data_IF_379545843404
#
_entry.id   IF_379545843404
#
_cell.length_a   1.000
_cell.length_b   1.000
_cell.length_c   1.000
_cell.angle_alpha   90.00
_cell.angle_beta   90.00
_cell.angle_gamma   90.00
#
_symmetry.space_group_name_H-M   'P 1'
#
loop_
_entity.id
_entity.type
_entity.pdbx_description
1 polymer ?
#
# COMPACT_ATOMS: atom_id res chain seq x y z
N UNK A 1 31.75 32.02 -9.75
CA UNK A 1 32.00 31.57 -10.61
C UNK A 1 30.46 31.20 -10.36
N UNK A 2 29.67 31.57 -11.21
CA UNK A 2 27.91 31.51 -11.21
C UNK A 2 27.62 30.40 -12.26
N UNK A 3 27.17 29.45 -12.01
CA UNK A 3 26.99 28.22 -12.38
C UNK A 3 25.42 27.89 -12.47
N UNK A 4 24.44 27.92 -13.87
CA UNK A 4 22.70 28.19 -13.66
C UNK A 4 22.60 26.71 -14.77
N UNK A 5 21.14 25.98 -14.11
CA UNK A 5 20.95 24.63 -14.52
C UNK A 5 19.38 25.05 -14.73
N UNK A 6 18.40 24.82 -15.82
CA UNK A 6 17.20 24.76 -15.80
C UNK A 6 17.16 23.71 -16.26
N UNK A 7 16.24 22.21 -15.35
CA UNK A 7 15.71 21.25 -15.56
C UNK A 7 14.39 20.82 -15.96
N UNK A 8 13.46 20.12 -16.81
CA UNK A 8 12.40 20.01 -16.74
C UNK A 8 12.03 18.85 -16.41
N UNK A 9 10.93 17.88 -16.09
CA UNK A 9 10.68 16.48 -15.61
C UNK A 9 8.95 16.69 -16.34
N UNK A 10 9.01 15.27 -16.91
CA UNK A 10 7.75 14.74 -17.33
C UNK A 10 7.43 13.67 -17.54
N UNK A 11 6.16 13.19 -17.12
CA UNK A 11 5.73 11.37 -17.56
C UNK A 11 5.95 11.13 -19.19
N UNK A 12 6.76 9.87 -19.44
CA UNK A 12 6.98 9.11 -20.70
C UNK A 12 6.36 8.32 -20.70
N UNK A 13 5.33 7.38 -20.52
CA UNK A 13 4.63 6.30 -21.07
C UNK A 13 4.99 5.48 -19.46
N UNK A 14 4.79 6.21 -18.42
CA UNK A 14 4.24 6.04 -16.87
C UNK A 14 5.71 5.87 -15.84
N UNK A 15 7.00 6.27 -16.79
CA UNK A 15 7.76 6.59 -16.00
C UNK A 15 8.50 8.40 -16.17
N UNK A 16 9.43 8.76 -15.26
CA UNK A 16 9.98 9.94 -14.76
C UNK A 16 11.23 10.34 -15.87
N UNK A 17 11.13 11.34 -16.95
CA UNK A 17 12.03 11.83 -17.56
C UNK A 17 12.51 13.21 -17.48
N UNK A 18 13.71 13.31 -17.21
CA UNK A 18 14.41 14.51 -17.00
C UNK A 18 15.01 15.02 -18.00
N UNK A 19 14.91 16.05 -18.52
CA UNK A 19 15.82 16.76 -19.30
C UNK A 19 16.18 18.13 -19.42
N UNK A 20 17.44 18.49 -19.63
CA UNK A 20 18.35 19.82 -18.90
C UNK A 20 17.56 20.79 -20.50
N UNK A 21 17.55 22.00 -19.66
CA UNK A 21 16.25 22.98 -20.84
C UNK A 21 17.49 24.12 -20.99
N UNK A 22 18.47 24.69 -20.07
CA UNK A 22 19.26 25.44 -20.02
C UNK A 22 20.62 25.16 -19.48
N UNK A 23 21.65 25.41 -19.58
CA UNK A 23 22.76 25.16 -18.44
C UNK A 23 24.22 26.20 -18.76
N UNK A 24 24.39 26.68 -17.85
CA UNK A 24 25.45 27.93 -18.49
C UNK A 24 26.73 27.69 -17.20
N UNK A 25 28.08 28.31 -17.10
CA UNK A 25 28.55 28.32 -16.38
C UNK A 25 29.30 29.48 -16.64
N UNK A 26 29.56 30.88 -15.70
CA UNK A 26 30.17 31.97 -15.99
C UNK A 26 31.40 32.10 -14.95
N UNK A 27 32.62 32.08 -15.06
CA UNK A 27 33.57 32.34 -14.71
C UNK A 27 34.18 34.03 -14.23
N UNK A 28 34.01 34.48 -13.55
CA UNK A 28 33.82 36.13 -12.91
C UNK A 28 34.91 36.36 -12.91
N UNK A 29 36.07 35.62 -12.22
CA UNK A 29 37.52 36.28 -11.62
C UNK A 29 38.47 34.46 -11.87
N UNK A 30 39.63 34.89 -12.66
CA UNK A 30 40.97 33.87 -13.18
C UNK A 30 41.99 34.77 -12.47
N UNK A 31 41.99 33.95 -11.27
CA UNK A 31 43.73 34.34 -10.81
C UNK A 31 44.79 32.96 -10.94
N UNK A 32 45.66 33.24 -11.94
CA UNK A 32 46.74 32.61 -12.40
C UNK A 32 48.30 32.86 -11.73
N UNK A 33 48.61 32.26 -10.89
CA UNK A 33 49.84 32.26 -10.06
C UNK A 33 51.06 31.59 -10.98
N UNK A 34 51.83 31.73 -10.99
CA UNK A 34 52.94 31.39 -11.83
C UNK A 34 54.70 31.99 -11.00
N UNK A 35 55.14 30.35 -10.94
CA UNK A 35 56.37 30.86 -10.25
C UNK A 35 57.41 31.20 -11.06
N UNK A 36 58.72 32.21 -10.75
CA UNK A 36 60.19 31.93 -11.64
C UNK A 36 60.18 33.96 -11.86
N UNK A 37 61.03 33.91 -12.24
CA UNK A 37 61.48 35.19 -12.37
C UNK A 37 61.35 35.95 -13.60
N UNK A 38 60.81 35.18 -14.85
CA UNK A 38 60.48 36.09 -16.02
C UNK A 38 59.38 36.74 -16.06
N UNK A 39 58.95 37.77 -15.25
CA UNK A 39 57.33 38.44 -15.53
C UNK A 39 57.10 38.64 -16.87
N UNK A 40 57.89 39.26 -17.63
CA UNK A 40 57.65 39.25 -19.12
C UNK A 40 56.72 38.14 -19.93
N UNK A 41 57.42 36.96 -19.62
CA UNK A 41 57.15 35.67 -20.36
C UNK A 41 55.44 35.42 -19.98
N UNK A 42 55.79 35.33 -18.84
CA UNK A 42 54.23 35.03 -17.79
C UNK A 42 52.69 35.79 -18.20
N UNK A 43 53.63 37.31 -18.70
CA UNK A 43 52.37 38.24 -18.79
C UNK A 43 51.53 37.73 -20.23
N UNK A 44 52.96 37.86 -21.44
CA UNK A 44 52.70 36.69 -22.65
C UNK A 44 51.51 35.97 -22.43
N UNK A 45 52.02 34.48 -21.78
CA UNK A 45 51.65 33.63 -21.31
C UNK A 45 50.14 33.76 -20.94
N UNK A 46 49.85 34.81 -19.71
CA UNK A 46 48.22 35.16 -19.38
C UNK A 46 47.30 35.85 -20.28
N UNK A 47 48.19 36.46 -20.95
CA UNK A 47 47.41 37.01 -22.10
C UNK A 47 46.89 36.15 -23.42
N UNK A 48 47.74 35.42 -23.65
CA UNK A 48 47.31 34.54 -24.60
C UNK A 48 46.38 33.08 -24.19
N UNK A 49 46.56 32.49 -23.16
CA UNK A 49 45.70 31.74 -22.30
C UNK A 49 44.80 31.60 -21.51
N UNK A 50 44.26 33.36 -20.98
CA UNK A 50 43.05 33.32 -19.64
C UNK A 50 41.87 33.31 -20.17
N UNK A 51 41.61 33.04 -21.73
CA UNK A 51 40.42 33.31 -22.31
C UNK A 51 39.94 31.94 -22.52
N UNK A 52 41.47 31.04 -23.17
CA UNK A 52 40.82 30.15 -23.36
C UNK A 52 40.45 29.04 -22.18
N UNK A 53 41.59 29.29 -21.15
CA UNK A 53 41.22 28.65 -19.74
C UNK A 53 40.34 28.47 -19.04
N UNK A 54 39.85 29.85 -19.23
CA UNK A 54 38.44 30.32 -19.04
C UNK A 54 36.77 29.53 -19.55
N UNK A 55 36.93 29.52 -21.08
CA UNK A 55 36.50 28.97 -21.57
C UNK A 55 36.30 27.38 -21.58
N UNK A 56 37.36 26.55 -21.34
CA UNK A 56 37.99 25.58 -21.15
C UNK A 56 37.24 24.83 -19.77
N UNK A 57 37.30 25.36 -18.86
CA UNK A 57 36.73 25.36 -17.30
C UNK A 57 35.14 25.42 -17.61
N UNK A 58 34.24 26.02 -17.88
CA UNK A 58 33.27 26.65 -18.06
C UNK A 58 32.60 25.63 -19.23
N UNK A 59 33.26 25.49 -20.32
CA UNK A 59 32.85 24.40 -20.76
C UNK A 59 32.89 22.55 -20.55
N UNK A 60 34.18 22.30 -19.64
CA UNK A 60 33.94 21.50 -18.58
C UNK A 60 33.04 21.16 -17.77
N UNK A 61 32.64 22.10 -16.83
CA UNK A 61 31.61 22.13 -15.77
C UNK A 61 30.05 22.05 -16.55
N UNK A 62 29.96 22.64 -17.92
CA UNK A 62 28.53 22.33 -18.32
C UNK A 62 28.67 20.85 -18.83
N UNK A 63 29.25 20.73 -19.54
CA UNK A 63 29.51 19.02 -19.54
C UNK A 63 29.30 18.18 -18.84
N UNK A 64 29.96 18.32 -17.63
CA UNK A 64 29.75 17.88 -16.31
C UNK A 64 28.60 17.74 -15.63
N UNK A 65 28.06 18.69 -16.01
CA UNK A 65 26.36 19.19 -14.88
C UNK A 65 25.23 18.39 -16.41
N UNK A 66 25.62 18.45 -17.64
CA UNK A 66 24.69 17.81 -18.47
C UNK A 66 24.72 16.13 -18.34
N UNK A 67 26.05 15.48 -18.38
CA UNK A 67 26.70 14.17 -17.86
C UNK A 67 25.89 13.56 -16.85
N UNK A 68 25.66 14.80 -15.81
CA UNK A 68 25.28 13.96 -14.41
C UNK A 68 24.01 14.19 -14.43
N UNK A 69 23.33 15.28 -15.51
CA UNK A 69 21.48 15.05 -15.43
C UNK A 69 21.24 13.90 -16.30
N UNK A 70 22.10 13.51 -17.44
CA UNK A 70 21.38 12.36 -17.98
C UNK A 70 21.78 11.00 -17.34
N UNK A 71 22.34 10.73 -16.33
CA UNK A 71 22.94 10.00 -15.29
C UNK A 71 21.51 9.98 -14.25
N UNK A 72 20.91 11.12 -14.14
CA UNK A 72 19.84 11.33 -13.28
C UNK A 72 18.52 11.60 -13.82
N UNK A 73 18.79 10.96 -14.99
CA UNK A 73 17.34 10.81 -16.08
C UNK A 73 17.15 9.30 -16.24
N UNK A 74 18.99 8.48 -16.39
CA UNK A 74 18.42 7.01 -16.28
C UNK A 74 18.27 6.53 -15.21
N UNK A 75 18.36 7.22 -14.03
CA UNK A 75 17.97 6.52 -12.67
C UNK A 75 16.22 6.85 -12.84
N UNK A 76 15.42 8.14 -12.78
CA UNK A 76 14.19 8.46 -12.82
C UNK A 76 13.24 7.18 -13.30
N UNK A 77 14.03 7.28 -15.12
CA UNK A 77 13.39 6.15 -15.95
C UNK A 77 13.23 4.87 -15.42
N UNK A 78 14.57 4.24 -15.00
CA UNK A 78 14.38 3.10 -14.21
C UNK A 78 14.26 3.01 -13.20
N UNK A 79 12.81 3.45 -12.19
CA UNK A 79 11.82 3.71 -11.10
C UNK A 79 10.85 2.84 -11.47
N UNK A 80 10.83 1.15 -10.72
CA UNK A 80 10.03 0.54 -10.43
C UNK A 80 8.59 1.24 -11.30
N UNK A 81 7.61 0.39 -11.84
CA UNK A 81 6.56 0.65 -12.09
C UNK A 81 5.21 -0.10 -11.47
N UNK A 82 5.48 -0.93 -11.00
CA UNK A 82 5.02 -2.07 -9.93
C UNK A 82 6.21 -2.82 -8.70
N UNK A 83 5.06 -2.57 -7.78
CA UNK A 83 5.85 -3.26 -6.11
C UNK A 83 5.39 -4.39 -5.95
N UNK A 84 5.80 -5.48 -5.97
CA UNK A 84 5.16 -6.93 -5.55
C UNK A 84 5.11 -6.79 -3.65
N UNK A 85 3.56 -7.04 -3.82
CA UNK A 85 3.24 -7.19 -1.96
C UNK A 85 3.63 -8.64 -2.10
N UNK A 86 3.01 -9.62 -2.37
CA UNK A 86 3.08 -11.09 -2.22
C UNK A 86 2.51 -11.67 -3.37
N UNK A 87 2.21 -12.91 -3.25
CA UNK A 87 1.55 -13.79 -4.98
C UNK A 87 0.98 -13.56 -5.27
N UNK A 88 -0.50 -12.80 -5.37
CA UNK A 88 -1.70 -12.46 -5.30
C UNK A 88 -1.11 -10.79 -6.06
N UNK A 89 -1.19 -9.98 -4.98
CA UNK A 89 -1.16 -8.65 -4.87
C UNK A 89 0.23 -7.78 -5.38
N UNK A 90 0.26 -7.01 -6.15
CA UNK A 90 1.10 -6.17 -6.87
C UNK A 90 0.71 -4.76 -6.63
N UNK A 91 1.40 -3.43 -6.21
CA UNK A 91 0.89 -2.21 -6.44
C UNK A 91 1.37 -1.55 -7.66
N UNK A 92 0.55 -1.08 -8.33
CA UNK A 92 0.51 0.06 -9.57
C UNK A 92 0.89 1.26 -9.34
N UNK A 93 2.43 1.57 -9.45
CA UNK A 93 3.11 2.53 -9.03
C UNK A 93 3.36 3.52 -10.49
N UNK A 94 2.91 3.21 -11.32
CA UNK A 94 3.10 3.88 -12.58
C UNK A 94 2.98 5.65 -12.29
N UNK A 95 3.68 6.50 -13.12
CA UNK A 95 3.06 7.62 -12.92
C UNK A 95 1.70 8.36 -13.63
N UNK A 96 0.71 8.80 -13.52
CA UNK A 96 -0.25 9.10 -14.39
C UNK A 96 -0.22 10.73 -14.80
N UNK A 97 0.02 11.60 -14.06
CA UNK A 97 0.84 12.56 -14.66
C UNK A 97 2.05 13.38 -14.78
N UNK A 98 2.09 14.52 -15.26
CA UNK A 98 3.16 15.08 -15.28
C UNK A 98 3.60 15.98 -14.26
N UNK A 99 4.77 15.10 -13.51
CA UNK A 99 5.18 15.94 -12.24
C UNK A 99 4.53 17.95 -11.96
N UNK A 100 3.93 17.82 -10.89
CA UNK A 100 3.17 19.25 -10.44
C UNK A 100 4.30 20.43 -9.34
N UNK A 101 4.98 21.45 -10.27
CA UNK A 101 5.57 22.20 -9.44
C UNK A 101 5.36 23.43 -8.63
N UNK A 102 5.40 23.68 -7.37
CA UNK A 102 3.88 24.17 -6.45
C UNK A 102 5.47 24.75 -6.11
N UNK A 103 5.11 26.12 -5.70
CA UNK A 103 6.13 27.11 -5.22
C UNK A 103 7.32 26.51 -4.33
N UNK A 104 7.37 25.35 -3.19
CA UNK A 104 7.35 25.01 -2.15
C UNK A 104 7.56 23.37 -2.43
N UNK A 105 7.35 22.60 -3.33
CA UNK A 105 6.68 21.40 -3.51
C UNK A 105 6.48 20.57 -4.83
N UNK A 106 7.79 19.47 -4.92
CA UNK A 106 6.82 18.69 -6.42
C UNK A 106 6.35 17.84 -6.18
N UNK A 107 4.85 17.63 -6.71
CA UNK A 107 3.94 16.20 -6.81
C UNK A 107 3.89 15.50 -7.45
N UNK A 108 4.22 13.94 -7.50
CA UNK A 108 3.58 13.18 -8.12
C UNK A 108 2.62 12.73 -8.29
N UNK A 109 1.69 12.09 -9.08
CA UNK A 109 0.66 11.16 -8.89
C UNK A 109 1.20 10.12 -9.80
N UNK A 110 0.85 8.65 -8.88
CA UNK A 110 1.02 7.43 -9.06
C UNK A 110 -0.55 6.95 -9.81
N UNK A 111 -0.43 5.62 -10.35
CA UNK A 111 -1.92 4.82 -10.17
C UNK A 111 -2.41 4.55 -8.55
N UNK A 112 -1.29 3.82 -8.16
CA UNK A 112 -1.35 3.55 -6.69
C UNK A 112 -2.05 2.54 -6.40
N UNK A 113 -2.57 1.55 -7.49
CA UNK A 113 -4.14 0.45 -7.35
C UNK A 113 -3.38 -0.79 -7.24
N UNK A 114 -3.96 -1.87 -6.44
CA UNK A 114 -3.40 -3.17 -6.46
C UNK A 114 -3.81 -3.55 -7.61
N UNK A 115 -3.27 -4.63 -8.43
CA UNK A 115 -3.24 -5.40 -9.54
C UNK A 115 -2.87 -6.96 -9.11
N UNK A 116 -3.59 -7.94 -10.04
CA UNK A 116 -2.93 -9.31 -9.93
C UNK A 116 -1.39 -8.92 -10.29
N UNK A 117 -0.48 -9.98 -9.29
CA UNK A 117 0.75 -10.38 -9.64
C UNK A 117 1.15 -11.48 -10.54
N UNK A 118 0.16 -11.84 -10.23
CA UNK A 118 0.11 -13.10 -11.81
C UNK A 118 -0.26 -12.43 -13.23
N UNK A 119 0.04 -12.03 -14.46
CA UNK A 119 -0.32 -11.91 -15.74
C UNK A 119 -1.38 -12.43 -16.19
N UNK A 120 -1.25 -13.42 -15.87
CA UNK A 120 -2.04 -14.93 -16.35
C UNK A 120 -3.69 -14.65 -15.64
N UNK A 121 -3.43 -14.59 -14.33
CA UNK A 121 -4.73 -14.11 -14.10
C UNK A 121 -5.74 -13.55 -14.65
N UNK A 122 -6.93 -13.14 -14.98
CA UNK A 122 -7.94 -12.33 -15.14
C UNK A 122 -7.89 -11.20 -14.93
N UNK A 123 -7.47 -10.36 -15.80
CA UNK A 123 -7.17 -9.17 -15.49
C UNK A 123 -8.81 -8.13 -15.04
N UNK A 124 -9.24 -8.20 -13.77
CA UNK A 124 -10.54 -7.53 -13.43
C UNK A 124 -10.52 -5.95 -14.07
N UNK A 125 -11.11 -6.24 -14.79
CA UNK A 125 -12.03 -4.67 -15.00
C UNK A 125 -12.58 -3.91 -13.91
N UNK A 126 -11.61 -3.55 -12.63
CA UNK A 126 -12.02 -3.03 -11.86
C UNK A 126 -12.05 -1.62 -12.34
N UNK A 127 -12.93 -0.50 -12.77
CA UNK A 127 -13.08 0.53 -12.94
C UNK A 127 -13.27 1.19 -11.25
N UNK A 128 -12.40 1.60 -10.81
CA UNK A 128 -12.73 2.65 -9.41
C UNK A 128 -12.94 3.94 -10.61
N UNK A 129 -13.34 4.89 -10.35
CA UNK A 129 -14.09 5.54 -10.97
C UNK A 129 -12.97 7.01 -11.01
N UNK A 130 -13.46 8.16 -11.88
CA UNK A 130 -12.59 8.87 -11.48
C UNK A 130 -11.67 9.10 -10.20
N UNK A 131 -10.83 8.59 -9.93
CA UNK A 131 -10.25 8.77 -7.82
C UNK A 131 -10.00 10.31 -8.27
N UNK A 132 -10.50 10.58 -7.35
CA UNK A 132 -10.05 12.24 -7.01
C UNK A 132 -8.74 11.68 -5.94
N UNK A 133 -7.58 12.63 -6.73
CA UNK A 133 -6.41 13.15 -6.32
C UNK A 133 -6.61 13.58 -4.74
N UNK A 134 -6.58 13.18 -3.29
CA UNK A 134 -6.45 13.16 -2.21
C UNK A 134 -5.56 15.16 -2.13
N UNK A 135 -6.24 16.27 -1.93
CA UNK A 135 -5.31 17.04 -1.67
C UNK A 135 -4.22 16.68 -0.40
N UNK A 136 -2.97 17.56 -1.43
CA UNK A 136 -1.45 17.69 -0.24
C UNK A 136 -1.81 18.46 1.29
N UNK A 137 -2.14 17.63 2.40
CA UNK A 137 -2.27 18.42 3.34
C UNK A 137 -0.73 19.19 4.00
N UNK A 138 -0.01 18.53 2.84
CA UNK A 138 1.54 18.81 4.22
C UNK A 138 1.81 20.19 4.48
N UNK A 139 2.40 19.95 5.33
CA UNK A 139 3.14 21.79 5.97
C UNK A 139 4.44 21.87 5.72
N UNK A 140 5.01 22.92 5.95
CA UNK A 140 6.55 22.65 5.22
C UNK A 140 7.84 22.16 6.31
N UNK A 141 7.58 21.31 6.90
CA UNK A 141 8.56 20.60 7.99
C UNK A 141 9.13 19.20 7.42
N UNK A 142 8.22 18.12 6.11
CA UNK A 142 8.81 17.41 6.15
C UNK A 142 9.41 17.40 4.62
N UNK A 143 10.32 16.33 4.80
CA UNK A 143 10.84 16.25 3.05
C UNK A 143 9.67 15.26 2.23
N UNK A 144 8.98 14.56 2.70
CA UNK A 144 7.92 13.66 1.71
C UNK A 144 6.57 13.51 2.13
N UNK A 145 5.48 14.01 1.66
CA UNK A 145 4.46 13.33 2.20
C UNK A 145 3.55 12.51 0.95
N UNK A 146 2.97 11.55 1.76
CA UNK A 146 2.45 10.53 1.12
C UNK A 146 0.59 10.58 1.56
N UNK A 147 0.00 11.46 0.13
CA UNK A 147 -1.42 10.82 0.04
C UNK A 147 -1.64 9.53 -0.37
N UNK A 148 -3.24 9.02 0.23
CA UNK A 148 -3.77 7.93 0.04
C UNK A 148 -5.17 8.13 -0.15
N UNK A 149 -5.78 7.78 -1.14
CA UNK A 149 -7.16 7.34 -1.46
C UNK A 149 -7.64 5.55 -1.36
N UNK A 150 -8.85 6.04 -0.86
CA UNK A 150 -9.22 4.62 -0.26
C UNK A 150 -9.66 3.78 -1.32
N UNK A 151 -9.35 4.24 -2.55
CA UNK A 151 -9.46 3.66 -3.87
C UNK A 151 -8.01 2.40 -3.44
N UNK A 152 -7.44 2.83 -2.90
CA UNK A 152 -6.29 2.12 -2.88
C UNK A 152 -6.45 0.54 -1.81
N UNK A 153 -7.18 0.90 -0.68
CA UNK A 153 -7.62 -0.22 0.25
C UNK A 153 -8.47 -1.05 -0.64
N UNK A 154 -9.31 -0.60 -1.27
CA UNK A 154 -10.69 -1.39 -1.79
C UNK A 154 -10.12 -2.24 -3.21
N UNK A 155 -9.35 -1.83 -4.05
CA UNK A 155 -8.52 -2.17 -4.73
C UNK A 155 -7.52 -3.53 -4.38
N UNK A 156 -6.47 -3.38 -3.22
CA UNK A 156 -6.38 -4.85 -2.44
C UNK A 156 -7.47 -5.54 -2.01
N UNK A 157 -8.38 -5.31 -1.12
CA UNK A 157 -9.37 -5.48 -0.99
C UNK A 157 -10.19 -6.77 -1.77
N UNK A 158 -10.45 -5.94 -2.77
CA UNK A 158 -11.23 -6.63 -3.99
C UNK A 158 -10.54 -7.97 -4.32
N UNK A 159 -9.04 -7.88 -4.71
CA UNK A 159 -8.19 -8.96 -5.67
C UNK A 159 -8.20 -9.59 -4.29
N UNK A 160 -7.75 -10.00 -2.99
CA UNK A 160 -8.08 -10.60 -1.85
C UNK A 160 -9.41 -11.72 -1.76
N UNK A 161 -10.54 -10.75 -2.43
CA UNK A 161 -11.85 -11.14 -2.28
C UNK A 161 -11.97 -12.23 -3.35
N UNK A 162 -12.00 -11.77 -4.03
CA UNK A 162 -11.39 -12.64 -6.20
C UNK A 162 -10.53 -13.51 -5.86
N UNK A 163 -9.50 -13.62 -5.18
CA UNK A 163 -8.72 -15.08 -4.79
C UNK A 163 -8.92 -15.95 -3.63
N UNK A 164 -10.12 -15.88 -3.00
CA UNK A 164 -10.37 -16.38 -2.39
C UNK A 164 -9.82 -16.80 -0.98
N UNK A 165 -8.89 -15.53 -0.45
CA UNK A 165 -8.13 -15.78 0.22
C UNK A 165 -8.78 -15.09 1.66
N UNK A 166 -9.93 -14.30 1.79
CA UNK A 166 -11.13 -13.96 2.77
C UNK A 166 -11.51 -14.67 2.91
N UNK A 167 -11.00 -16.24 3.51
CA UNK A 167 -12.07 -17.49 4.34
C UNK A 167 -10.88 -17.82 4.78
N UNK A 168 -11.77 -18.42 6.35
CA UNK A 168 -10.54 -19.36 7.26
C UNK A 168 -11.14 -20.18 7.68
N UNK A 169 -10.70 -21.74 8.13
CA UNK A 169 -11.52 -22.75 8.37
C UNK A 169 -10.83 -22.76 9.59
N UNK A 170 -11.42 -22.52 10.94
CA UNK A 170 -10.88 -22.84 12.44
C UNK A 170 -11.09 -23.96 12.53
N UNK A 171 -10.47 -24.97 12.72
CA UNK A 171 -9.97 -26.09 13.27
C UNK A 171 -9.60 -26.18 14.78
N UNK A 172 -8.90 -24.91 15.66
CA UNK A 172 -8.20 -25.03 16.19
C UNK A 172 -8.35 -23.88 17.53
N UNK A 173 -8.87 -23.44 18.41
CA UNK A 173 -8.98 -22.31 19.36
C UNK A 173 -8.45 -22.30 20.69
N UNK A 174 -7.70 -21.62 21.43
CA UNK A 174 -6.84 -21.61 22.52
C UNK A 174 -7.89 -22.64 23.60
N UNK A 175 -9.18 -22.28 23.74
CA UNK A 175 -10.36 -22.79 24.18
C UNK A 175 -11.12 -23.46 23.71
N UNK A 176 -10.02 -24.89 23.01
CA UNK A 176 -10.58 -25.58 22.24
C UNK A 176 -11.97 -26.49 22.66
N UNK A 177 -12.58 -26.79 23.44
CA UNK A 177 -14.15 -26.71 23.91
C UNK A 177 -14.87 -26.22 23.39
N UNK A 178 -14.71 -24.74 22.93
CA UNK A 178 -15.96 -24.26 21.96
C UNK A 178 -16.25 -25.12 20.77
N UNK A 179 -15.13 -25.62 20.03
CA UNK A 179 -15.14 -26.88 18.87
C UNK A 179 -15.78 -27.91 19.07
N UNK A 180 -16.38 -28.16 20.71
CA UNK A 180 -17.35 -29.49 20.22
C UNK A 180 -18.29 -29.24 21.11
N UNK A 181 -19.66 -30.20 20.25
CA UNK A 181 -20.83 -30.01 20.82
C UNK A 181 -21.15 -29.88 22.29
N UNK A 182 -20.22 -30.88 22.97
CA UNK A 182 -20.62 -31.12 24.16
C UNK A 182 -20.39 -29.93 24.92
N UNK A 183 -19.97 -28.68 24.55
CA UNK A 183 -19.46 -27.98 25.33
C UNK A 183 -20.68 -26.72 25.01
N UNK A 184 -22.01 -26.82 23.95
CA UNK A 184 -23.38 -26.31 24.01
C UNK A 184 -24.17 -26.98 24.04
N UNK A 185 -24.11 -28.26 24.99
CA UNK A 185 -25.07 -29.20 25.48
C UNK A 185 -25.89 -28.28 25.89
N UNK A 186 -25.80 -27.48 26.93
CA UNK A 186 -27.37 -26.57 27.34
C UNK A 186 -27.53 -25.07 27.07
N UNK A 187 -26.84 -24.93 25.70
CA UNK A 187 -27.01 -23.64 25.39
C UNK A 187 -27.93 -24.02 23.52
N UNK A 188 -27.49 -24.77 23.02
CA UNK A 188 -27.78 -25.71 22.36
C UNK A 188 -28.15 -27.08 22.11
N UNK A 189 -29.73 -27.24 22.96
CA UNK A 189 -29.77 -28.46 22.81
C UNK A 189 -29.86 -30.25 22.22
N UNK A 190 -30.59 -28.89 21.30
CA UNK A 190 -30.37 -30.10 19.38
C UNK A 190 -29.18 -30.21 19.05
N UNK A 191 -28.17 -29.62 18.96
CA UNK A 191 -27.28 -29.78 18.28
C UNK A 191 -26.63 -31.27 19.46
N UNK A 192 -26.30 -31.06 20.40
CA UNK A 192 -25.64 -31.81 21.25
C UNK A 192 -26.66 -33.57 20.84
N UNK A 193 -27.97 -33.71 20.82
CA UNK A 193 -28.65 -34.56 20.80
C UNK A 193 -28.13 -35.44 19.81
N UNK A 194 -28.22 -34.76 18.49
CA UNK A 194 -28.02 -34.99 17.08
C UNK A 194 -26.85 -35.45 16.73
N UNK A 195 -25.90 -34.71 17.50
CA UNK A 195 -24.59 -35.11 17.57
C UNK A 195 -23.53 -35.15 18.58
N UNK A 196 -23.73 -36.10 19.24
CA UNK A 196 -23.27 -36.26 20.84
C UNK A 196 -21.02 -35.86 20.62
N UNK A 197 -21.16 -35.11 21.27
CA UNK A 197 -19.44 -35.63 21.46
C UNK A 197 -18.84 -35.38 20.32
N UNK A 198 -19.36 -34.80 19.10
CA UNK A 198 -18.29 -34.53 18.11
C UNK A 198 -17.92 -33.16 18.08
N UNK A 199 -16.60 -33.06 17.41
CA UNK A 199 -16.14 -32.06 17.28
C UNK A 199 -16.35 -31.12 15.91
N UNK A 200 -15.98 -29.90 16.23
CA UNK A 200 -16.45 -29.33 15.13
C UNK A 200 -15.75 -28.04 14.45
N UNK A 201 -16.21 -27.18 13.87
CA UNK A 201 -15.18 -26.39 12.48
C UNK A 201 -16.00 -25.33 12.07
N UNK A 202 -15.20 -23.82 12.43
CA UNK A 202 -16.17 -22.94 12.11
C UNK A 202 -15.56 -22.10 10.86
N UNK A 203 -15.69 -22.45 9.88
CA UNK A 203 -15.72 -21.98 8.15
C UNK A 203 -16.35 -19.98 8.12
N UNK A 204 -15.15 -19.23 8.10
CA UNK A 204 -15.51 -18.13 7.99
C UNK A 204 -15.26 -17.43 6.82
N UNK A 205 -15.98 -17.22 6.11
CA UNK A 205 -15.88 -16.37 4.60
C UNK A 205 -16.27 -14.48 4.68
N UNK A 206 -15.71 -14.09 4.23
CA UNK A 206 -16.43 -12.90 3.18
C UNK A 206 -17.31 -12.89 2.59
N UNK A 207 -18.88 -12.70 2.41
CA UNK A 207 -19.63 -12.54 1.48
C UNK A 207 -19.25 -11.38 0.54
N UNK A 208 -18.54 -9.92 0.86
CA UNK A 208 -18.17 -9.21 -0.62
C UNK A 208 -17.05 -8.94 0.69
N UNK A 209 -16.33 -7.99 -0.33
CA UNK A 209 -14.96 -7.10 -0.41
C UNK A 209 -15.12 -6.55 0.63
N UNK A 210 -14.39 -6.30 1.57
CA UNK A 210 -14.50 -4.75 2.43
C UNK A 210 -13.93 -3.82 2.00
N UNK A 211 -14.99 -2.62 2.30
CA UNK A 211 -14.88 -1.26 2.24
C UNK A 211 -14.41 -0.86 3.12
N UNK A 212 -13.37 0.27 2.37
CA UNK A 212 -12.45 0.99 3.44
C UNK A 212 -12.66 2.47 3.23
N UNK A 213 -13.14 3.46 5.00
CA UNK A 213 -13.49 4.66 4.33
C UNK A 213 -12.38 5.43 5.40
N UNK A 214 -11.65 6.36 4.84
CA UNK A 214 -10.89 7.41 5.62
C UNK A 214 -12.04 8.69 5.97
N UNK A 215 -11.52 8.39 6.81
CA UNK A 215 -11.80 9.72 7.78
C UNK A 215 -10.76 10.24 8.78
N UNK A 216 -11.34 11.44 9.45
CA UNK A 216 -10.11 12.57 9.75
C UNK A 216 -9.24 11.84 11.41
N UNK A 217 -8.69 11.34 11.53
CA UNK A 217 -7.78 10.71 12.17
C UNK A 217 -7.80 9.40 12.55
N UNK A 218 -8.73 8.70 11.66
CA UNK A 218 -9.65 6.89 12.17
C UNK A 218 -9.81 7.02 10.51
N UNK A 219 -9.37 5.35 10.33
CA UNK A 219 -9.77 4.50 9.37
C UNK A 219 -10.57 3.53 9.35
N UNK A 220 -11.95 3.28 8.70
CA UNK A 220 -12.87 2.87 8.85
C UNK A 220 -13.51 1.99 7.83
N UNK A 221 -13.72 0.31 8.10
CA UNK A 221 -14.17 -0.66 7.47
C UNK A 221 -14.74 -1.52 8.37
N UNK A 222 -16.04 -1.75 7.86
CA UNK A 222 -17.26 -3.05 7.57
C UNK A 222 -17.04 -3.84 6.86
N UNK A 223 -16.95 -5.29 7.42
CA UNK A 223 -16.43 -6.47 6.52
C UNK A 223 -17.93 -7.41 7.28
N UNK A 224 -18.42 -7.87 5.98
CA UNK A 224 -19.55 -8.86 6.14
C UNK A 224 -19.30 -9.79 5.99
N UNK A 225 -19.24 -11.32 6.89
CA UNK A 225 -18.86 -12.40 6.93
C UNK A 225 -20.38 -13.68 7.52
N UNK A 226 -19.89 -14.71 6.36
CA UNK A 226 -20.72 -15.77 6.97
C UNK A 226 -19.89 -17.05 7.94
N UNK A 227 -20.61 -17.28 8.88
CA UNK A 227 -19.78 -18.41 9.80
C UNK A 227 -20.75 -19.36 9.51
N UNK A 228 -20.07 -20.62 8.82
CA UNK A 228 -20.99 -21.92 8.43
C UNK A 228 -20.41 -22.53 9.83
N UNK A 229 -21.11 -23.43 10.57
CA UNK A 229 -20.65 -24.49 11.85
C UNK A 229 -20.79 -25.55 10.98
N UNK A 230 -19.80 -26.25 11.36
CA UNK A 230 -19.42 -27.90 10.65
C UNK A 230 -19.31 -28.80 12.02
N UNK A 231 -20.33 -29.85 11.90
CA UNK A 231 -19.81 -30.71 12.72
C UNK A 231 -18.97 -32.11 12.28
N UNK A 232 -17.77 -32.57 12.59
CA UNK A 232 -17.23 -33.63 12.16
C UNK A 232 -18.49 -35.47 12.67
N UNK A 233 -18.66 -36.05 11.47
CA UNK A 233 -19.24 -37.05 11.43
C UNK A 233 -18.02 -38.22 11.71
N UNK A 234 -18.01 -39.23 11.92
CA UNK A 234 -17.22 -40.77 11.41
C UNK A 234 -16.77 -40.44 10.04
N UNK A 235 -17.46 -40.40 9.20
CA UNK A 235 -17.14 -40.37 7.58
C UNK A 235 -18.17 -39.19 7.05
N UNK A 236 -18.81 -38.03 7.50
CA UNK A 236 -19.61 -36.89 7.15
C UNK A 236 -19.30 -35.57 7.74
N UNK A 237 -18.86 -34.83 6.83
CA UNK A 237 -18.88 -33.02 7.26
C UNK A 237 -20.06 -32.47 7.06
N UNK A 238 -20.92 -32.45 8.34
CA UNK A 238 -22.13 -32.15 8.02
C UNK A 238 -22.40 -30.50 8.65
N UNK A 239 -22.55 -29.56 7.94
CA UNK A 239 -22.92 -27.65 7.59
C UNK A 239 -23.97 -27.93 8.72
N UNK A 240 -24.43 -27.50 9.78
CA UNK A 240 -25.70 -27.52 11.23
C UNK A 240 -26.26 -25.98 10.64
N UNK A 241 -25.74 -25.13 11.29
CA UNK A 241 -25.91 -23.48 11.12
C UNK A 241 -25.20 -22.59 10.46
N UNK A 242 -25.64 -21.91 9.75
CA UNK A 242 -24.89 -20.73 8.82
C UNK A 242 -25.57 -18.94 9.94
N UNK A 243 -24.18 -18.11 10.38
CA UNK A 243 -24.38 -17.16 10.89
C UNK A 243 -23.89 -16.05 9.95
N UNK A 244 -24.58 -14.98 9.92
CA UNK A 244 -24.43 -13.85 9.31
C UNK A 244 -24.29 -12.97 10.48
N UNK A 245 -22.42 -12.41 10.12
CA UNK A 245 -21.94 -11.85 11.02
C UNK A 245 -21.37 -10.01 10.09
N UNK A 246 -21.84 -9.34 11.04
CA UNK A 246 -21.23 -8.03 10.25
C UNK A 246 -20.25 -7.34 11.41
N UNK A 247 -18.67 -6.90 10.79
CA UNK A 247 -18.30 -6.58 11.44
C UNK A 247 -17.46 -5.19 11.47
N UNK A 248 -17.80 -4.25 12.38
CA UNK A 248 -17.25 -3.16 11.92
C UNK A 248 -16.17 -2.84 12.82
N UNK A 249 -15.20 -2.30 12.30
CA UNK A 249 -13.73 -2.20 12.69
C UNK A 249 -13.02 -0.76 12.31
N UNK A 250 -12.75 -0.36 13.23
CA UNK A 250 -11.75 0.76 12.78
C UNK A 250 -10.23 0.66 12.80
N UNK A 251 -9.31 1.53 12.21
CA UNK A 251 -7.76 1.47 12.28
C UNK A 251 -7.33 2.72 12.31
N UNK A 252 -5.58 2.67 12.77
CA UNK A 252 -4.72 3.81 12.31
C UNK A 252 -3.12 2.85 11.42
N UNK A 253 -3.04 3.98 10.41
CA UNK A 253 -1.68 3.43 9.70
C UNK A 253 -0.53 4.62 10.07
N UNK A 254 0.36 3.51 10.21
CA UNK A 254 1.72 4.27 10.93
C UNK A 254 2.36 3.78 9.59
N UNK A 255 3.91 4.31 9.56
CA UNK A 255 4.84 4.04 8.83
C UNK A 255 5.99 3.26 9.88
N UNK A 256 6.33 2.22 9.53
CA UNK A 256 7.66 1.62 10.10
C UNK A 256 8.71 0.64 9.30
N UNK A 257 9.39 2.06 9.40
CA UNK A 257 10.40 1.88 7.73
C UNK A 257 10.28 2.17 6.61
N UNK A 258 10.20 1.30 5.83
CA UNK A 258 9.55 1.90 4.52
C UNK A 258 8.22 1.24 3.99
N UNK A 259 7.98 0.85 5.22
CA UNK A 259 6.20 0.36 5.22
C UNK A 259 5.09 1.05 5.66
N UNK A 260 3.85 0.88 5.02
CA UNK A 260 2.74 1.55 5.51
C UNK A 260 2.41 0.12 6.33
N UNK A 261 2.14 0.32 7.89
CA UNK A 261 1.32 -0.54 9.07
C UNK A 261 0.08 -0.12 9.47
N UNK A 262 -0.73 -1.08 9.37
CA UNK A 262 -2.20 -1.11 9.92
C UNK A 262 -1.95 -1.67 11.00
N UNK A 263 -2.93 -0.86 12.25
CA UNK A 263 -3.17 -1.38 13.77
C UNK A 263 -4.75 -1.22 13.46
N UNK A 264 -5.51 -2.73 13.76
CA UNK A 264 -6.80 -2.56 13.49
C UNK A 264 -7.14 -3.10 15.28
N UNK A 265 -8.93 -2.01 15.50
CA UNK A 265 -9.65 -2.04 16.67
C UNK A 265 -10.93 -2.57 16.07
N UNK A 266 -11.55 -3.20 16.82
CA UNK A 266 -12.87 -3.45 16.84
C UNK A 266 -13.63 -2.87 17.07
N UNK A 267 -14.75 -2.37 16.90
CA UNK A 267 -15.73 -1.53 17.44
C UNK A 267 -17.06 -1.97 17.95
N UNK A 268 -17.68 -2.97 17.22
CA UNK A 268 -18.93 -3.56 17.26
C UNK A 268 -19.09 -4.88 16.58
N UNK A 269 -19.58 -5.72 16.63
CA UNK A 269 -20.11 -6.82 15.66
C UNK A 269 -21.66 -6.88 16.04
N UNK A 270 -22.34 -7.29 14.64
CA UNK A 270 -23.68 -7.90 14.88
C UNK A 270 -23.63 -9.42 14.61
N UNK A 271 -24.55 -10.17 14.99
CA UNK A 271 -24.73 -11.66 14.43
C UNK A 271 -26.82 -11.63 14.26
N UNK A 272 -26.66 -12.74 13.11
CA UNK A 272 -27.85 -12.70 12.14
C UNK A 272 -28.03 -14.27 11.57
N UNK A 273 -28.98 -15.12 12.21
CA UNK A 273 -29.16 -16.38 11.79
C UNK A 273 -29.54 -16.65 10.57
N UNK A 274 -28.52 -16.92 9.55
CA UNK A 274 -29.54 -16.93 8.02
C UNK A 274 -29.83 -18.32 8.23
N UNK A 275 -29.63 -19.40 8.77
CA UNK A 275 -30.50 -21.08 8.39
C UNK A 275 -29.65 -21.68 9.59
N UNK A 276 -30.21 -22.83 10.03
CA UNK A 276 -29.97 -23.47 11.53
C UNK A 276 -30.78 -25.15 11.04
N UNK A 277 -30.26 -26.05 11.34
CA UNK A 277 -30.53 -27.87 11.26
C UNK A 277 -30.80 -28.04 12.49
N UNK A 278 -30.26 -26.87 13.56
CA UNK A 278 -30.23 -27.27 15.08
C UNK A 278 -31.00 -26.40 15.90
N UNK A 279 -31.89 -26.22 15.50
CA UNK A 279 -33.09 -25.13 15.66
C UNK A 279 -32.98 -23.59 15.75
N UNK A 280 -33.43 -23.16 16.28
CA UNK A 280 -33.31 -21.65 16.62
C UNK A 280 -32.46 -21.16 17.63
N UNK A 281 -31.08 -20.25 17.43
CA UNK A 281 -30.03 -20.05 18.28
C UNK A 281 -30.55 -18.61 18.52
N UNK A 282 -30.17 -18.64 20.05
CA UNK A 282 -30.51 -17.38 20.78
C UNK A 282 -29.08 -16.54 20.46
N UNK A 283 -29.50 -15.92 19.39
CA UNK A 283 -28.75 -15.19 18.55
C UNK A 283 -27.68 -14.48 19.92
N UNK A 284 -28.35 -13.34 21.43
CA UNK A 284 -27.21 -13.08 21.87
C UNK A 284 -26.73 -13.45 22.48
N UNK A 285 -27.07 -14.98 23.29
CA UNK A 285 -25.85 -15.57 24.21
C UNK A 285 -25.00 -16.16 23.15
N UNK A 286 -25.10 -16.45 21.42
CA UNK A 286 -23.71 -17.00 21.17
C UNK A 286 -23.05 -15.62 20.64
N UNK A 287 -22.98 -14.63 20.47
CA UNK A 287 -22.78 -13.18 19.92
C UNK A 287 -21.95 -13.04 21.86
N UNK A 288 -21.84 -13.54 22.83
CA UNK A 288 -21.35 -12.78 24.01
C UNK A 288 -20.28 -13.90 24.09
N UNK A 289 -20.42 -15.24 23.65
CA UNK A 289 -19.44 -16.15 23.68
C UNK A 289 -18.22 -15.77 22.10
N UNK A 290 -18.52 -15.41 21.37
CA UNK A 290 -18.10 -14.90 20.08
C UNK A 290 -17.31 -13.40 20.55
N UNK A 291 -17.90 -12.70 21.37
CA UNK A 291 -17.66 -11.54 21.58
C UNK A 291 -16.28 -11.65 22.56
N UNK A 292 -16.09 -12.90 23.40
CA UNK A 292 -15.09 -12.63 24.36
C UNK A 292 -13.99 -13.43 23.81
N UNK A 293 -13.92 -14.33 22.71
CA UNK A 293 -13.38 -14.96 22.28
C UNK A 293 -12.46 -14.29 20.65
N UNK A 294 -13.63 -13.19 20.46
CA UNK A 294 -13.08 -12.33 19.09
C UNK A 294 -11.58 -12.10 18.51
N UNK A 295 -10.96 -12.05 19.89
CA UNK A 295 -9.62 -11.68 19.62
C UNK A 295 -8.63 -13.27 19.03
N UNK A 296 -9.10 -13.68 19.63
CA UNK A 296 -8.35 -15.39 19.26
C UNK A 296 -8.74 -15.87 17.69
N UNK A 297 -9.77 -15.63 17.32
CA UNK A 297 -10.32 -15.86 16.04
C UNK A 297 -9.45 -14.60 15.06
N UNK A 298 -9.30 -13.73 15.31
CA UNK A 298 -8.56 -12.56 14.50
C UNK A 298 -7.16 -12.72 14.43
N UNK A 299 -6.32 -13.22 15.17
CA UNK A 299 -4.92 -13.29 15.66
C UNK A 299 -4.65 -14.82 15.15
N UNK A 300 -5.49 -15.52 14.16
CA UNK A 300 -5.42 -16.71 13.27
C UNK A 300 -5.45 -16.09 11.62
N UNK A 301 -5.44 -15.25 11.78
CA UNK A 301 -5.25 -14.10 10.20
C UNK A 301 -4.30 -14.21 9.78
#
# INVERSE_FOLDING_TARGET
MDVGVSMGLKNENGSLKLFVMECGCYMKDLDITLNGGSSWFYQGFIDAFSNHIRSSVENAITNKIVESASKLDHFLGGLPKEINVDRVAAMNVTFVNDPRFISSSVEFDIDGLFIPSDKTAPQSDINFGDTKLAPALGSSSNMLWISLDEDVFNSVSALYFKAGLLQHLVDKVPDQFLLNTASWRFLIPRLYRKYPNKDMLLNISAISPPSVRINVGRIDTTVDLDVIVIVLGSDDIVPVACISLSVAVSGRASVSGNNLVGEVELNYFSFDLKWSDIGKLHTGIVQVIFASHFQLFVSQW
#
